data_IF_242435934722
#
_entry.id   IF_242435934722
#
_cell.length_a   1.000
_cell.length_b   1.000
_cell.length_c   1.000
_cell.angle_alpha   90.00
_cell.angle_beta   90.00
_cell.angle_gamma   90.00
#
_symmetry.space_group_name_H-M   'P 1'
#
loop_
_entity.id
_entity.type
_entity.pdbx_description
1 polymer ?
#
# COMPACT_ATOMS: atom_id res chain seq x y z
N UNK A 1 -14.66 10.61 -0.68
CA UNK A 1 -13.56 10.46 0.45
C UNK A 1 -13.38 12.07 1.24
N UNK A 2 -13.21 12.60 2.12
CA UNK A 2 -12.56 13.50 3.05
C UNK A 2 -11.31 13.80 2.54
N UNK A 3 -10.20 14.52 2.29
CA UNK A 3 -9.09 14.82 1.89
C UNK A 3 -8.41 15.11 3.57
N UNK A 4 -7.54 14.60 3.49
CA UNK A 4 -6.42 14.23 4.64
C UNK A 4 -5.04 14.62 4.56
N UNK A 5 -5.09 16.11 3.84
CA UNK A 5 -3.21 16.51 3.67
C UNK A 5 -2.43 15.75 4.76
N UNK A 6 -2.33 16.43 6.08
CA UNK A 6 -1.88 16.68 6.82
C UNK A 6 -1.00 15.09 7.52
N UNK A 7 -2.04 13.87 7.21
CA UNK A 7 -1.46 12.75 7.18
C UNK A 7 -0.70 12.15 5.86
N UNK A 8 -1.42 12.38 4.52
CA UNK A 8 -1.07 12.27 3.56
C UNK A 8 0.42 12.82 3.07
N UNK A 9 0.74 14.18 3.02
CA UNK A 9 1.79 14.35 3.45
C UNK A 9 2.96 14.22 4.33
N UNK A 10 2.83 14.07 5.43
CA UNK A 10 3.65 13.42 6.38
C UNK A 10 4.35 12.01 6.34
N UNK A 11 3.04 11.18 5.39
CA UNK A 11 3.41 9.60 5.40
C UNK A 11 4.40 9.69 3.69
N UNK A 12 3.85 10.42 2.89
CA UNK A 12 4.59 11.05 1.63
C UNK A 12 6.08 11.13 1.44
N UNK A 13 6.53 12.09 2.50
CA UNK A 13 8.29 12.77 2.73
C UNK A 13 9.01 11.17 3.16
N UNK A 14 8.16 10.26 3.39
CA UNK A 14 9.52 8.99 3.68
C UNK A 14 8.76 7.63 2.75
N UNK A 15 7.81 7.60 1.67
CA UNK A 15 7.47 7.25 0.78
C UNK A 15 8.32 6.05 -0.12
N UNK A 16 10.16 7.05 0.18
CA UNK A 16 10.77 5.84 -0.89
C UNK A 16 12.11 5.81 0.19
N UNK A 17 11.96 6.12 1.69
CA UNK A 17 12.67 5.23 2.54
C UNK A 17 13.26 4.08 2.62
N UNK A 18 14.03 3.38 2.66
CA UNK A 18 14.37 1.83 2.81
C UNK A 18 13.32 1.24 4.26
N UNK A 19 12.85 2.21 4.83
CA UNK A 19 12.03 1.21 5.98
C UNK A 19 10.25 1.08 5.51
N UNK A 20 9.78 0.14 6.08
CA UNK A 20 8.28 -0.01 5.95
C UNK A 20 7.68 0.47 6.60
N UNK A 21 6.49 1.10 6.43
CA UNK A 21 6.01 1.85 6.64
C UNK A 21 4.95 1.40 7.41
N UNK A 22 4.77 1.66 8.50
CA UNK A 22 3.49 0.96 9.54
C UNK A 22 2.70 1.81 10.16
N UNK A 23 1.01 1.89 9.51
CA UNK A 23 -0.19 2.56 9.85
C UNK A 23 -0.70 2.00 11.21
N UNK A 24 -0.57 2.47 12.22
CA UNK A 24 -1.55 2.15 13.66
C UNK A 24 -2.57 2.64 14.15
N UNK A 25 -3.54 2.09 14.65
CA UNK A 25 -4.33 2.89 15.51
C UNK A 25 -5.90 2.01 15.58
N UNK A 26 -6.60 2.47 16.14
CA UNK A 26 -8.07 1.67 16.39
C UNK A 26 -8.91 1.03 15.03
N UNK A 27 -9.69 0.35 14.90
CA UNK A 27 -10.23 -0.51 14.20
C UNK A 27 -11.29 0.92 14.02
N UNK A 28 -11.63 1.10 12.29
CA UNK A 28 -12.34 2.37 11.68
C UNK A 28 -11.89 3.30 11.88
N UNK A 29 -10.49 3.63 12.23
CA UNK A 29 -10.01 5.18 12.41
C UNK A 29 -9.62 6.19 10.62
N UNK A 30 -10.01 5.11 10.24
CA UNK A 30 -9.74 5.64 8.82
C UNK A 30 -8.45 4.95 7.92
N UNK A 31 -7.28 4.30 8.73
CA UNK A 31 -6.37 3.62 8.10
C UNK A 31 -6.41 3.13 6.79
N UNK A 32 -7.18 2.75 6.40
CA UNK A 32 -7.40 1.92 4.83
C UNK A 32 -7.90 3.01 3.94
N UNK A 33 -8.66 4.35 4.32
CA UNK A 33 -8.66 5.80 3.84
C UNK A 33 -7.52 6.29 3.36
N UNK A 34 -6.72 6.35 4.14
CA UNK A 34 -5.43 7.10 4.40
C UNK A 34 -4.45 6.59 3.32
N UNK A 35 -4.34 5.09 3.57
CA UNK A 35 -3.57 4.01 1.81
C UNK A 35 -3.93 4.21 0.70
N UNK A 36 -5.31 4.66 0.57
CA UNK A 36 -5.99 5.34 -0.68
C UNK A 36 -5.39 6.24 -1.51
N UNK A 37 -5.57 7.50 -0.04
CA UNK A 37 -5.17 8.73 -0.74
C UNK A 37 -3.85 8.36 -0.81
N UNK A 38 -2.59 7.85 -0.49
CA UNK A 38 -1.21 7.86 -0.42
C UNK A 38 -1.16 7.34 -2.31
N UNK A 39 -2.28 6.09 -2.37
CA UNK A 39 -2.19 5.46 -3.86
C UNK A 39 -2.35 6.66 -4.48
N UNK A 40 -3.60 7.01 -4.45
CA UNK A 40 -4.27 7.67 -5.56
C UNK A 40 -3.02 9.20 -5.86
N UNK A 41 -2.39 9.25 -4.78
CA UNK A 41 -1.13 10.85 -4.78
C UNK A 41 -0.20 10.20 -5.66
N UNK A 42 0.22 8.66 -5.40
CA UNK A 42 1.32 8.22 -6.05
C UNK A 42 1.57 7.91 -7.37
N UNK A 43 -0.41 7.80 -7.94
CA UNK A 43 -0.99 7.80 -9.42
C UNK A 43 -0.66 9.16 -9.96
N UNK A 44 -1.09 10.37 -9.35
CA UNK A 44 -1.52 11.73 -9.91
C UNK A 44 -0.38 12.73 -9.87
N UNK A 45 0.74 12.39 -9.07
CA UNK A 45 1.73 13.32 -9.02
C UNK A 45 2.98 12.73 -9.45
N UNK A 46 3.29 12.01 -9.00
CA UNK A 46 4.53 10.53 -9.58
C UNK A 46 4.05 10.15 -10.70
N UNK A 47 2.78 9.60 -11.06
CA UNK A 47 2.63 9.03 -12.57
C UNK A 47 3.06 7.56 -12.20
N UNK A 48 2.64 6.82 -11.44
CA UNK A 48 3.17 5.68 -10.72
C UNK A 48 1.88 4.49 -11.87
N UNK A 49 1.88 3.51 -12.61
CA UNK A 49 1.23 3.20 -13.20
C UNK A 49 0.27 1.88 -11.88
N UNK A 50 -0.77 1.65 -12.13
CA UNK A 50 -1.53 0.90 -11.22
C UNK A 50 -0.98 -0.46 -10.77
N UNK A 51 -0.42 -1.18 -11.79
CA UNK A 51 0.07 -2.26 -12.27
C UNK A 51 1.04 -2.39 -11.37
N UNK A 52 2.08 -1.11 -10.91
CA UNK A 52 3.21 -1.31 -9.80
C UNK A 52 2.55 -1.06 -7.96
N UNK A 53 1.46 -1.36 -8.15
CA UNK A 53 0.85 -0.85 -7.05
C UNK A 53 -0.07 -2.56 -6.30
N UNK A 54 0.51 -2.77 -5.67
CA UNK A 54 0.01 -4.25 -4.90
C UNK A 54 -0.95 -3.63 -4.09
N UNK A 55 -2.16 -4.08 -3.85
CA UNK A 55 -2.96 -3.64 -2.80
C UNK A 55 -3.38 -5.21 -2.15
N UNK A 56 -3.34 -5.43 -1.04
CA UNK A 56 -4.08 -7.07 -0.34
C UNK A 56 -4.46 -6.88 0.85
N UNK A 57 -5.41 -7.16 0.86
CA UNK A 57 -6.49 -7.64 2.28
C UNK A 57 -5.86 -8.24 3.30
N UNK A 58 -5.00 -8.76 3.76
CA UNK A 58 -5.07 -10.14 4.15
C UNK A 58 -5.39 -10.55 6.03
N UNK A 59 -6.36 -9.25 5.81
CA UNK A 59 -7.32 -9.44 7.15
C UNK A 59 -8.82 -10.27 6.33
N UNK A 60 -8.79 -10.66 5.53
CA UNK A 60 -9.87 -10.90 4.35
C UNK A 60 -10.02 -12.32 4.45
N UNK A 61 -11.43 -12.83 4.40
CA UNK A 61 -11.37 -14.34 4.55
C UNK A 61 -10.94 -14.86 3.49
N UNK A 62 -10.53 -14.40 2.57
CA UNK A 62 -10.13 -14.74 1.00
C UNK A 62 -8.93 -15.31 1.24
N UNK A 63 -8.17 -14.99 2.14
CA UNK A 63 -6.72 -15.36 3.16
C UNK A 63 -6.30 -16.25 4.13
N UNK A 64 -7.56 -16.83 4.75
CA UNK A 64 -7.61 -17.45 5.67
C UNK A 64 -6.54 -18.81 6.12
N UNK A 65 -6.43 -19.46 4.84
CA UNK A 65 -5.37 -20.62 5.26
C UNK A 65 -4.18 -19.89 3.97
N UNK A 66 -3.99 -18.91 3.63
CA UNK A 66 -3.26 -18.68 3.01
C UNK A 66 -1.31 -18.54 3.88
N UNK A 67 -0.55 -19.45 3.47
CA UNK A 67 0.56 -19.44 3.91
C UNK A 67 1.59 -18.84 4.01
N UNK A 68 2.70 -17.88 4.54
CA UNK A 68 3.93 -17.02 4.07
C UNK A 68 4.50 -17.40 2.80
N UNK A 69 4.67 -18.60 2.61
CA UNK A 69 4.83 -19.39 1.43
C UNK A 69 3.95 -18.86 -0.13
N UNK A 70 2.98 -19.29 0.41
CA UNK A 70 2.24 -18.96 -1.11
C UNK A 70 1.94 -17.04 -0.91
N UNK A 71 1.83 -16.24 -0.08
CA UNK A 71 1.90 -14.71 0.12
C UNK A 71 3.42 -14.29 -0.90
N UNK A 72 4.23 -14.89 0.03
CA UNK A 72 5.73 -14.84 -1.03
C UNK A 72 5.83 -14.79 -2.28
N UNK A 73 5.30 -16.23 -2.54
CA UNK A 73 4.93 -16.54 -4.37
C UNK A 73 3.89 -15.65 -5.15
N UNK A 74 2.71 -15.19 -4.31
CA UNK A 74 1.92 -14.59 -5.23
C UNK A 74 2.43 -12.81 -5.31
N UNK A 75 3.09 -12.19 -4.74
CA UNK A 75 3.89 -10.97 -4.20
C UNK A 75 5.03 -10.81 -5.30
N UNK A 76 6.18 -12.21 -5.24
CA UNK A 76 7.00 -12.12 -6.04
C UNK A 76 6.36 -12.10 -7.56
N UNK A 77 5.31 -13.14 -7.72
CA UNK A 77 5.09 -12.81 -9.71
C UNK A 77 4.51 -11.68 -9.89
N UNK A 78 4.20 -10.55 -9.16
CA UNK A 78 3.59 -9.26 -9.05
C UNK A 78 4.14 -8.29 -9.18
N UNK A 79 5.72 -8.62 -8.96
CA UNK A 79 6.75 -7.22 -8.58
C UNK A 79 6.87 -6.88 -10.30
N UNK A 80 7.27 -5.69 -10.41
CA UNK A 80 7.54 -4.83 -11.49
C UNK A 80 9.24 -5.00 -11.73
N UNK A 81 9.56 -6.06 -12.82
CA UNK A 81 11.19 -6.25 -12.82
C UNK A 81 11.11 -5.04 -13.64
N UNK A 82 11.15 -3.55 -14.54
CA UNK A 82 11.36 -2.78 -14.40
C UNK A 82 11.07 -1.35 -13.91
N UNK A 83 11.27 -1.54 -12.56
CA UNK A 83 11.37 -0.06 -11.29
C UNK A 83 10.40 -0.37 -10.15
N UNK A 84 10.52 0.21 -9.20
CA UNK A 84 9.75 -0.17 -7.66
C UNK A 84 8.38 -0.32 -8.09
N UNK A 85 7.76 -1.03 -7.19
CA UNK A 85 6.73 -1.64 -6.99
C UNK A 85 6.46 -1.20 -5.56
N UNK A 86 5.09 -0.88 -5.10
CA UNK A 86 4.42 -0.33 -3.97
C UNK A 86 3.67 -1.20 -3.36
N UNK A 87 3.99 -1.58 -2.04
CA UNK A 87 2.87 -2.48 -1.31
C UNK A 87 2.31 -2.14 -0.28
N UNK A 88 0.27 -1.87 -0.37
CA UNK A 88 -0.53 -1.33 -0.05
C UNK A 88 -1.08 -2.61 1.29
#
# INVERSE_FOLDING_TARGET
MIYRPLYVDKIMAYADTPFVKILTGVRRCGKSTILKMIMERLKTERNIPAERMISCRYDSMEFEDMTAKQMYAQLKERLCPDGKTYLF
#
